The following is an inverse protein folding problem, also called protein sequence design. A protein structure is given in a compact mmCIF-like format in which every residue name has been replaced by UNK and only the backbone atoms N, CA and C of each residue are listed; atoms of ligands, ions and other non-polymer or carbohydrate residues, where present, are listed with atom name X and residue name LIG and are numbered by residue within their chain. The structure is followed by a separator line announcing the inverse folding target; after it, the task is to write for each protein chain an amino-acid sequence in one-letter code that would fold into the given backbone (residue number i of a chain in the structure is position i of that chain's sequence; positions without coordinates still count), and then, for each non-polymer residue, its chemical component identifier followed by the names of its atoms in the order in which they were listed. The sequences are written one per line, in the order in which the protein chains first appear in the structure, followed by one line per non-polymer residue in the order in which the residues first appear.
data_IF_411487347630
#
_entry.id   IF_411487347630
#
_cell.length_a   1.000
_cell.length_b   1.000
_cell.length_c   1.000
_cell.angle_alpha   90.00
_cell.angle_beta   90.00
_cell.angle_gamma   90.00
#
_symmetry.space_group_name_H-M   'P 1'
#
loop_
_entity.id
_entity.type
_entity.pdbx_description
1 polymer ?
#
# COMPACT_ATOMS: atom_id res chain seq x y z
N UNK A 1 8.60 -4.90 19.17
CA UNK A 1 8.60 -5.47 17.73
C UNK A 1 7.98 -6.07 17.07
N UNK A 2 8.73 -7.44 17.65
CA UNK A 2 7.68 -8.91 16.97
C UNK A 2 5.95 -8.66 16.21
N UNK A 3 4.92 -8.62 17.60
CA UNK A 3 3.76 -8.13 17.28
C UNK A 3 3.71 -7.16 16.25
N UNK A 4 4.27 -5.69 16.08
CA UNK A 4 4.28 -4.26 15.41
C UNK A 4 4.33 -5.05 14.10
N UNK A 5 5.40 -5.56 13.46
CA UNK A 5 5.85 -6.46 12.59
C UNK A 5 4.53 -6.89 12.05
N UNK A 6 4.02 -8.37 12.75
CA UNK A 6 2.98 -8.55 11.97
C UNK A 6 2.02 -7.69 11.99
N UNK A 7 1.47 -6.98 12.78
CA UNK A 7 0.61 -5.86 12.71
C UNK A 7 0.51 -5.41 11.32
N UNK A 8 1.73 -5.04 10.96
CA UNK A 8 2.67 -3.94 9.46
C UNK A 8 2.08 -5.27 8.34
N UNK A 9 2.30 -6.62 8.94
CA UNK A 9 2.00 -7.62 7.51
C UNK A 9 0.62 -7.44 7.24
N UNK A 10 0.27 -8.13 8.10
CA UNK A 10 -1.34 -7.92 8.48
C UNK A 10 -2.12 -7.08 7.75
N UNK A 11 -1.96 -5.59 8.16
CA UNK A 11 -2.64 -4.45 6.91
C UNK A 11 -1.89 -4.67 6.06
N UNK A 12 -0.93 -4.75 5.75
CA UNK A 12 -0.55 -4.94 3.99
C UNK A 12 -1.23 -5.33 3.38
N UNK A 13 -1.49 -6.94 3.95
CA UNK A 13 -2.21 -7.66 3.61
C UNK A 13 -3.98 -7.29 3.58
N UNK A 14 -3.93 -6.91 4.25
CA UNK A 14 -5.65 -6.88 3.85
C UNK A 14 -6.08 -5.78 3.53
N UNK A 15 -5.08 -4.42 3.28
CA UNK A 15 -5.19 -3.74 2.12
C UNK A 15 -5.23 -4.01 0.66
N UNK A 16 -4.19 -4.95 0.41
CA UNK A 16 -3.93 -5.30 -0.90
C UNK A 16 -5.32 -6.56 -1.03
N UNK A 17 -5.79 -7.58 -0.45
CA UNK A 17 -6.76 -7.86 -0.57
C UNK A 17 -7.64 -7.01 -1.07
N UNK A 18 -8.10 -6.03 -0.31
CA UNK A 18 -9.27 -5.19 -0.77
C UNK A 18 -9.02 -4.53 -2.39
N UNK A 19 -7.71 -4.41 -2.93
CA UNK A 19 -7.30 -4.19 -3.94
C UNK A 19 -7.40 -5.59 -5.25
N UNK A 20 -6.93 -6.56 -4.31
CA UNK A 20 -7.09 -7.41 -5.14
C UNK A 20 -8.82 -8.51 -5.22
N UNK A 21 -9.02 -8.71 -4.48
CA UNK A 21 -10.08 -9.46 -4.35
C UNK A 21 -11.57 -8.18 -4.89
N UNK A 22 -11.94 -7.26 -4.56
CA UNK A 22 -13.04 -6.03 -4.39
C UNK A 22 -12.29 -4.66 -5.53
N UNK A 23 -11.38 -5.32 -6.62
CA UNK A 23 -10.91 -3.82 -7.05
C UNK A 23 -11.60 -2.66 -7.53
N UNK A 24 -13.30 -2.65 -7.53
CA UNK A 24 -14.68 -2.13 -7.66
C UNK A 24 -14.31 -0.80 -6.75
N UNK A 25 -14.59 -1.37 -5.86
CA UNK A 25 -14.61 -0.59 -4.27
C UNK A 25 -13.19 0.08 -4.20
N UNK A 26 -11.90 -0.66 -4.74
CA UNK A 26 -10.85 0.13 -4.56
C UNK A 26 -11.23 1.54 -5.66
N UNK A 27 -11.12 1.18 -6.92
CA UNK A 27 -11.71 1.78 -8.43
C UNK A 27 -12.69 3.33 -7.53
N UNK A 28 -13.54 3.04 -7.15
CA UNK A 28 -14.23 3.69 -6.67
C UNK A 28 -13.83 4.64 -5.91
N UNK A 29 -13.27 4.68 -4.58
CA UNK A 29 -12.38 5.19 -3.73
C UNK A 29 -11.43 5.87 -4.34
N UNK A 30 -11.08 5.48 -5.23
CA UNK A 30 -9.57 6.48 -6.03
C UNK A 30 -10.06 7.43 -7.60
N UNK A 31 -12.19 7.22 -7.36
CA UNK A 31 -12.37 7.89 -8.50
C UNK A 31 -12.01 7.15 -9.70
N UNK A 32 -11.77 6.01 -10.14
CA UNK A 32 -10.86 5.08 -11.32
C UNK A 32 -11.78 4.27 -12.07
N UNK A 33 -11.32 4.97 -13.50
CA UNK A 33 -12.72 4.27 -13.61
C UNK A 33 -12.04 3.44 -15.36
N UNK A 34 -12.65 1.64 -15.90
CA UNK A 34 -12.36 1.30 -16.48
C UNK A 34 -12.60 2.15 -18.25
N UNK A 35 -11.50 1.87 -19.00
CA UNK A 35 -11.59 2.61 -20.43
C UNK A 35 -12.45 1.70 -21.50
N UNK A 36 -12.00 1.45 -22.95
CA UNK A 36 -12.22 0.47 -23.65
C UNK A 36 -12.14 -0.96 -23.13
N UNK A 37 -11.26 -0.99 -22.18
CA UNK A 37 -10.74 -2.11 -21.90
C UNK A 37 -10.52 -1.99 -20.11
N UNK A 38 -10.40 -3.60 -19.69
CA UNK A 38 -10.24 -3.63 -18.26
C UNK A 38 -8.67 -3.32 -17.65
N UNK A 39 -8.09 -2.75 -18.31
CA UNK A 39 -6.62 -2.69 -17.62
C UNK A 39 -6.30 -1.87 -16.61
N UNK A 40 -7.62 -0.86 -16.25
CA UNK A 40 -7.46 -0.27 -15.02
C UNK A 40 -7.98 -1.02 -13.80
N UNK A 41 -9.01 -1.96 -13.91
CA UNK A 41 -9.39 -2.84 -12.57
C UNK A 41 -8.00 -3.90 -12.51
N UNK A 42 -7.35 -4.87 -13.59
CA UNK A 42 -6.18 -5.60 -13.99
C UNK A 42 -4.96 -4.95 -12.94
N UNK A 43 -4.40 -3.11 -13.09
CA UNK A 43 -3.99 -2.97 -12.69
C UNK A 43 -4.40 -2.71 -11.09
N UNK A 44 -5.08 -2.30 -10.96
CA UNK A 44 -5.81 -2.29 -9.34
C UNK A 44 -5.47 -3.57 -8.66
N UNK A 45 -5.89 -4.29 -9.15
CA UNK A 45 -5.59 -5.89 -8.77
C UNK A 45 -4.10 -6.41 -8.21
N UNK A 46 -3.53 -6.22 -9.46
CA UNK A 46 -1.89 -6.49 -9.43
C UNK A 46 -0.89 -5.36 -8.62
N UNK A 47 -1.03 -3.98 -9.31
CA UNK A 47 -0.28 -3.27 -8.40
C UNK A 47 -0.84 -2.61 -6.99
N UNK A 48 -2.24 -2.44 -6.93
CA UNK A 48 -2.79 -2.24 -5.46
C UNK A 48 -2.98 -3.36 -4.83
N UNK A 49 -3.14 -4.28 -5.15
CA UNK A 49 -3.77 -5.42 -5.10
C UNK A 49 -3.01 -6.48 -4.55
N UNK A 50 -2.41 -7.68 -4.68
CA UNK A 50 -2.06 -8.63 -4.80
C UNK A 50 -0.62 -8.78 -4.46
N UNK A 51 0.44 -7.62 -5.03
CA UNK A 51 1.85 -7.28 -4.68
C UNK A 51 2.12 -6.62 -3.35
N UNK A 52 0.82 -5.86 -2.89
CA UNK A 52 0.75 -5.73 -0.74
C UNK A 52 0.45 -7.12 -0.18
N UNK A 53 -0.54 -7.89 -1.04
CA UNK A 53 -0.52 -9.46 -0.37
C UNK A 53 0.90 -9.99 -0.08
N UNK A 54 1.32 -10.38 -1.07
CA UNK A 54 2.26 -11.30 -1.60
C UNK A 54 3.73 -10.20 -0.37
N UNK A 55 3.73 -9.22 -0.73
CA UNK A 55 4.88 -8.77 0.58
C UNK A 55 4.29 -8.47 1.77
N UNK A 56 3.35 -8.48 2.40
CA UNK A 56 2.86 -8.92 3.91
C UNK A 56 3.36 -10.95 4.02
N UNK A 57 2.97 -11.52 3.04
CA UNK A 57 2.83 -12.94 3.35
C UNK A 57 4.47 -13.37 3.31
N UNK A 58 4.89 -13.15 2.39
CA UNK A 58 6.86 -13.14 2.18
C UNK A 58 7.44 -12.47 3.50
N UNK A 59 7.11 -11.01 4.20
CA UNK A 59 7.45 -10.97 5.48
C UNK A 59 7.14 -11.74 6.57
N UNK A 60 5.82 -12.28 6.83
CA UNK A 60 5.65 -13.56 7.33
C UNK A 60 5.88 -14.80 7.35
N UNK A 61 6.27 -15.15 6.67
CA UNK A 61 7.36 -16.19 5.89
C UNK A 61 8.83 -16.15 6.17
N UNK A 62 9.26 -14.99 5.84
CA UNK A 62 11.00 -14.97 5.90
C UNK A 62 11.31 -14.56 7.28
N UNK A 63 10.03 -13.79 8.16
CA UNK A 63 10.21 -13.57 9.38
C UNK A 63 11.79 -12.52 9.87
N UNK A 64 12.22 -11.85 9.41
CA UNK A 64 13.38 -11.04 9.76
C UNK A 64 13.13 -9.88 9.23
N UNK A 65 14.13 -8.28 10.29
CA UNK A 65 13.81 -6.80 10.03
C UNK A 65 14.12 -6.34 9.02
N UNK A 66 15.38 -7.18 8.28
CA UNK A 66 15.42 -6.57 6.98
C UNK A 66 13.94 -6.74 5.91
N UNK A 67 13.25 -8.14 6.19
CA UNK A 67 12.27 -8.18 5.16
C UNK A 67 10.94 -6.79 5.96
N UNK A 68 11.10 -6.92 7.28
CA UNK A 68 10.13 -5.90 7.21
C UNK A 68 10.12 -4.55 6.83
N UNK A 69 11.39 -3.91 7.39
CA UNK A 69 12.04 -3.03 6.66
C UNK A 69 11.46 -2.83 5.06
N UNK A 70 11.30 -3.88 4.29
CA UNK A 70 11.10 -4.17 2.81
C UNK A 70 9.26 -3.17 2.62
N UNK A 71 8.82 -4.01 4.02
CA UNK A 71 7.35 -3.37 3.76
C UNK A 71 7.15 -1.60 3.90
N UNK A 72 7.84 -1.61 4.83
CA UNK A 72 8.57 0.42 4.98
C UNK A 72 8.46 0.47 3.67
N UNK A 73 9.49 0.14 2.86
CA UNK A 73 10.32 0.87 1.61
C UNK A 73 8.69 0.75 0.72
N UNK A 74 7.99 -0.44 0.78
CA UNK A 74 6.75 -0.35 -0.12
C UNK A 74 5.72 0.37 -0.06
N UNK A 75 5.38 0.71 1.76
CA UNK A 75 4.44 2.05 1.81
C UNK A 75 5.05 3.32 1.60
N UNK A 76 6.53 3.37 1.52
CA UNK A 76 7.15 4.86 1.62
C UNK A 76 7.06 4.95 0.11
N UNK A 77 7.02 4.20 -1.23
CA UNK A 77 6.79 4.16 -2.21
C UNK A 77 5.42 4.45 -3.01
N UNK A 78 4.63 4.42 -1.67
CA UNK A 78 2.99 4.73 -2.34
C UNK A 78 3.25 6.15 -1.54
N UNK A 79 3.41 6.64 -0.17
CA UNK A 79 3.71 7.64 0.38
C UNK A 79 4.49 8.86 -0.57
N UNK A 80 5.47 8.73 -1.73
CA UNK A 80 6.06 9.10 -2.28
C UNK A 80 5.30 9.89 -3.42
N UNK A 81 4.59 8.40 -4.35
CA UNK A 81 3.63 8.96 -5.05
C UNK A 81 2.44 9.94 -4.59
N UNK A 82 2.20 9.44 -3.37
CA UNK A 82 1.47 10.85 -3.04
C UNK A 82 1.33 11.85 -2.59
N UNK A 83 2.76 12.04 -2.56
CA UNK A 83 3.54 12.98 -2.19
C UNK A 83 3.35 13.86 -3.56
N UNK A 84 4.02 13.36 -4.57
CA UNK A 84 3.90 13.87 -6.15
C UNK A 84 3.01 14.30 -6.48
N UNK A 85 1.88 13.77 -6.30
CA UNK A 85 0.45 13.68 -7.04
C UNK A 85 0.02 15.45 -5.72
N UNK A 86 0.27 15.29 -4.62
CA UNK A 86 -0.41 16.27 -3.94
C UNK A 86 0.66 17.88 -4.51
N UNK A 87 1.61 17.87 -4.57
CA UNK A 87 2.19 18.78 -5.02
C UNK A 87 2.38 18.79 -6.94
N UNK A 88 1.93 18.11 -7.74
CA UNK A 88 1.92 18.15 -9.29
C UNK A 88 0.19 18.42 -9.54
N UNK A 89 -0.45 17.48 -8.90
CA UNK A 89 -1.89 17.40 -9.26
C UNK A 89 -2.91 17.66 -8.37
N UNK A 90 -2.52 18.97 -7.41
CA UNK A 90 -2.90 19.89 -6.25
C UNK A 90 -3.64 18.71 -5.53
N UNK A 91 -3.91 19.70 -4.61
CA UNK A 91 -4.66 19.29 -2.86
C UNK A 91 -6.13 18.40 -2.85
N UNK A 92 -6.55 17.07 -2.07
CA UNK A 92 -7.29 16.14 -1.67
C UNK A 92 -7.80 16.08 -0.61
N UNK A 93 -8.53 16.21 0.11
CA UNK A 93 -8.61 15.98 1.63
C UNK A 93 -8.37 14.15 1.71
N UNK A 94 -8.48 13.53 0.78
CA UNK A 94 -8.70 12.17 0.31
C UNK A 94 -7.09 11.94 0.38
N UNK A 95 -6.44 12.77 -0.15
CA UNK A 95 -5.32 12.50 -1.27
C UNK A 95 -4.10 12.87 0.48
N UNK A 96 -4.52 13.57 1.34
CA UNK A 96 -3.48 14.16 3.00
C UNK A 96 -3.77 12.71 3.45
N UNK A 97 -5.43 12.34 3.29
CA UNK A 97 -5.41 10.82 4.36
C UNK A 97 -4.83 9.87 3.49
N UNK A 98 -4.89 9.60 2.38
CA UNK A 98 -3.67 8.56 2.18
C UNK A 98 -2.54 8.79 2.38
N UNK A 99 -1.81 10.25 2.41
CA UNK A 99 -0.93 10.47 2.58
C UNK A 99 0.42 10.11 3.59
N UNK A 100 -1.11 10.90 4.77
CA UNK A 100 -0.74 10.25 6.17
C UNK A 100 -0.57 8.93 6.64
N UNK A 101 -1.61 7.55 6.04
CA UNK A 101 -1.42 6.72 6.49
C UNK A 101 0.08 6.09 5.81
N UNK A 102 0.13 6.31 4.62
CA UNK A 102 0.93 5.52 4.10
C UNK A 102 2.51 5.87 4.40
N UNK A 103 2.87 7.03 4.97
CA UNK A 103 3.71 7.57 5.41
C UNK A 103 3.82 7.03 6.68
N UNK A 104 2.95 7.35 7.39
CA UNK A 104 2.86 6.65 9.00
C UNK A 104 3.63 5.05 9.33
N UNK A 105 2.78 4.29 8.37
CA UNK A 105 3.39 3.04 7.95
C UNK A 105 4.51 3.12 7.69
N UNK A 106 4.96 3.51 6.54
CA UNK A 106 6.42 3.48 6.50
C UNK A 106 7.57 4.01 7.47
N UNK A 107 7.30 4.86 8.07
CA UNK A 107 8.08 5.50 9.36
C UNK A 107 8.38 4.63 10.38
N UNK A 108 7.18 3.95 10.63
CA UNK A 108 6.63 3.03 11.65
C UNK A 108 7.96 1.67 11.86
N UNK A 109 7.67 1.25 10.28
CA UNK A 109 7.70 0.47 10.07
C UNK A 109 9.68 -0.01 9.59
N UNK A 110 10.11 1.48 8.97
CA UNK A 110 11.46 1.37 9.01
C UNK A 110 12.46 1.86 9.90
N UNK A 111 11.36 2.26 10.80
CA UNK A 111 12.08 3.08 12.04
C UNK A 111 12.46 1.58 13.53
N UNK A 112 11.19 0.36 13.24
CA UNK A 112 11.73 -0.51 14.21
C UNK A 112 12.40 -1.55 13.72
N UNK A 113 13.04 -1.44 12.47
CA UNK A 113 13.41 -2.89 11.72
C UNK A 113 14.74 -2.07 10.84
N UNK A 114 15.58 -0.95 10.90
CA UNK A 114 16.18 -0.31 10.69
C UNK A 114 17.47 0.31 11.90
#
# INVERSE_FOLDING_TARGET
MFFINIALAIVSIVFGAMGWLAPRATMDTLDMQDGATTMARSEVRAASGALFVMAGVGALWLSSPDVFAMIGFIWAGGALGRATSLLLDGTLRKKWVFFAVELGVAALALTINL
#
